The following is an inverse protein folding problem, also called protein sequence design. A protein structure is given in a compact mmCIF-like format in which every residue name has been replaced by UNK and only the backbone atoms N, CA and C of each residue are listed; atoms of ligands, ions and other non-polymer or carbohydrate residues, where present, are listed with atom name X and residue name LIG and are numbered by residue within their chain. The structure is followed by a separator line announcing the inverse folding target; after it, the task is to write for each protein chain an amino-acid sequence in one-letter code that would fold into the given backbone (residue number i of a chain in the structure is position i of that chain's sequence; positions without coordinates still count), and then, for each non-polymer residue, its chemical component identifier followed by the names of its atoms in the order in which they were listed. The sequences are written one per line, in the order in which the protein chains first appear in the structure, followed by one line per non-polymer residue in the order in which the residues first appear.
data_IF_903649910508
#
_entry.id   IF_903649910508
#
_cell.length_a   1.000
_cell.length_b   1.000
_cell.length_c   1.000
_cell.angle_alpha   90.00
_cell.angle_beta   90.00
_cell.angle_gamma   90.00
#
_symmetry.space_group_name_H-M   'P 1'
#
loop_
_entity.id
_entity.type
_entity.pdbx_description
1 polymer ?
#
# COMPACT_ATOMS: atom_id res chain seq x y z
N UNK A 1 -12.95 -12.76 9.82
CA UNK A 1 -12.40 -13.64 8.59
C UNK A 1 -13.43 -15.17 9.15
N UNK A 2 -14.30 -15.37 8.31
CA UNK A 2 -14.69 -16.35 8.66
C UNK A 2 -16.12 -17.30 7.46
N UNK A 3 -15.86 -16.27 6.30
CA UNK A 3 -16.49 -17.19 5.09
C UNK A 3 -15.25 -17.40 4.41
N UNK A 4 -15.56 -18.69 3.72
CA UNK A 4 -14.60 -19.12 2.90
C UNK A 4 -14.69 -18.19 1.85
N UNK A 5 -15.15 -17.08 0.99
CA UNK A 5 -16.06 -15.98 0.28
C UNK A 5 -15.08 -15.03 0.41
N UNK A 6 -14.94 -14.56 1.85
CA UNK A 6 -14.00 -13.43 1.71
C UNK A 6 -12.90 -13.16 1.45
N UNK A 7 -12.18 -14.21 1.42
CA UNK A 7 -10.85 -13.67 0.40
C UNK A 7 -10.88 -13.49 -0.95
N UNK A 8 -11.53 -13.77 -1.39
CA UNK A 8 -11.56 -13.83 -2.95
C UNK A 8 -12.14 -12.27 -3.06
N UNK A 9 -13.06 -12.20 -2.34
CA UNK A 9 -13.94 -10.93 -2.54
C UNK A 9 -13.06 -9.59 -2.20
N UNK A 10 -12.44 -9.89 -1.19
CA UNK A 10 -11.21 -8.97 -0.82
C UNK A 10 -10.14 -8.62 -1.87
N UNK A 11 -9.76 -10.15 -1.96
CA UNK A 11 -9.08 -9.91 -3.27
C UNK A 11 -8.91 -8.83 -4.62
N UNK A 12 -10.30 -8.98 -5.09
CA UNK A 12 -11.34 -8.86 -6.45
C UNK A 12 -10.94 -6.64 -5.98
N UNK A 13 -11.57 -6.94 -4.85
CA UNK A 13 -11.78 -5.39 -4.24
C UNK A 13 -10.62 -4.27 -4.29
N UNK A 14 -9.50 -5.08 -3.40
CA UNK A 14 -7.92 -4.08 -3.44
C UNK A 14 -7.43 -4.34 -4.71
N UNK A 15 -7.54 -5.35 -5.82
CA UNK A 15 -7.05 -5.68 -7.33
C UNK A 15 -7.63 -4.06 -8.07
N UNK A 16 -9.29 -4.03 -7.86
CA UNK A 16 -10.12 -2.63 -8.50
C UNK A 16 -9.25 -1.32 -7.79
N UNK A 17 -9.40 -1.31 -6.61
CA UNK A 17 -8.70 -0.19 -6.26
C UNK A 17 -7.08 0.13 -6.56
N UNK A 18 -6.21 -0.84 -6.56
CA UNK A 18 -5.15 -0.85 -7.67
C UNK A 18 -5.15 -0.14 -8.62
N UNK A 19 -5.81 -0.41 -9.04
CA UNK A 19 -6.32 -0.09 -10.95
C UNK A 19 -6.45 1.01 -11.02
N UNK A 20 -7.37 2.15 -10.10
CA UNK A 20 -7.36 3.26 -9.91
C UNK A 20 -6.92 3.69 -9.28
N UNK A 21 -5.81 3.37 -8.24
CA UNK A 21 -4.66 3.90 -7.51
C UNK A 21 -3.84 4.43 -8.60
N UNK A 22 -3.31 3.60 -9.66
CA UNK A 22 -2.31 3.42 -10.49
C UNK A 22 -2.85 4.50 -11.73
N UNK A 23 -4.11 4.15 -11.86
CA UNK A 23 -4.69 5.38 -13.21
C UNK A 23 -4.80 6.54 -13.14
N UNK A 24 -4.47 7.28 -11.64
CA UNK A 24 -4.89 8.56 -10.74
C UNK A 24 -3.67 8.84 -10.93
N UNK A 25 -2.63 7.61 -10.38
CA UNK A 25 -1.51 8.52 -9.88
C UNK A 25 -0.34 8.50 -10.93
N UNK A 26 0.25 10.47 -10.39
CA UNK A 26 1.38 10.86 -11.72
C UNK A 26 3.01 11.21 -10.56
N UNK A 27 3.47 11.12 -11.31
CA UNK A 27 4.37 11.78 -10.32
C UNK A 27 4.21 13.03 -9.30
N UNK A 28 5.25 12.99 -8.22
CA UNK A 28 5.86 12.14 -8.02
C UNK A 28 5.53 10.95 -6.90
N UNK A 29 3.95 10.71 -6.78
CA UNK A 29 3.96 9.70 -5.99
C UNK A 29 3.86 8.29 -6.94
N UNK A 30 4.19 7.91 -7.80
CA UNK A 30 4.29 6.85 -8.31
C UNK A 30 5.39 6.12 -7.99
N UNK A 31 4.82 4.68 -6.86
CA UNK A 31 6.45 4.10 -6.57
C UNK A 31 7.20 3.46 -7.27
N UNK A 32 8.09 3.43 -7.22
CA UNK A 32 8.75 2.50 -7.99
C UNK A 32 9.12 0.99 -7.25
N UNK A 33 8.52 0.59 -6.62
CA UNK A 33 7.86 -0.74 -5.89
C UNK A 33 6.63 -0.97 -5.56
N UNK A 34 5.81 -1.58 -5.54
CA UNK A 34 4.82 -1.95 -4.78
C UNK A 34 4.11 -3.28 -5.49
N UNK A 35 3.93 -3.67 -3.49
CA UNK A 35 3.21 -5.32 -3.77
C UNK A 35 2.86 -5.30 -2.09
N UNK A 36 1.47 -6.43 -2.96
CA UNK A 36 0.62 -6.41 -1.23
C UNK A 36 0.52 -7.72 -1.26
N UNK A 37 0.08 -7.50 -0.13
CA UNK A 37 -0.01 -9.24 0.68
C UNK A 37 -1.69 -9.58 1.48
N UNK A 38 -2.62 -9.60 0.90
CA UNK A 38 -3.73 -9.71 1.86
C UNK A 38 -4.31 -7.89 1.71
N UNK A 39 -4.51 -7.66 2.86
CA UNK A 39 -4.63 -5.83 2.97
C UNK A 39 -3.74 -5.64 3.26
N UNK A 40 -2.31 -5.58 3.26
CA UNK A 40 -0.91 -5.26 3.79
C UNK A 40 -0.58 -4.91 2.28
N UNK A 41 -0.13 -3.86 2.07
CA UNK A 41 1.06 -2.91 1.11
C UNK A 41 2.65 -2.15 1.42
N UNK A 42 3.07 -3.55 0.33
CA UNK A 42 4.44 -2.72 0.44
C UNK A 42 4.94 -1.97 -0.53
N UNK A 43 5.45 -0.61 -0.14
CA UNK A 43 5.28 0.43 -1.84
C UNK A 43 6.98 0.84 -1.17
N UNK A 44 7.49 1.47 -2.10
CA UNK A 44 9.09 1.96 -2.37
C UNK A 44 8.52 3.56 -2.90
N UNK A 45 8.33 4.44 -2.78
CA UNK A 45 8.19 5.90 -3.12
C UNK A 45 9.53 6.55 -2.92
N UNK A 46 9.42 8.24 -3.60
CA UNK A 46 10.22 9.52 -3.07
C UNK A 46 10.21 9.50 -1.91
N UNK A 47 11.30 10.21 -0.91
CA UNK A 47 10.99 10.55 -0.21
C UNK A 47 10.54 11.63 0.31
N UNK A 48 9.75 12.13 1.41
CA UNK A 48 8.37 12.83 2.02
C UNK A 48 7.02 12.89 0.40
N UNK A 49 7.20 11.67 0.25
CA UNK A 49 5.84 11.30 -0.93
C UNK A 49 4.64 10.47 -0.09
N UNK A 50 5.26 10.15 0.51
CA UNK A 50 4.66 8.71 1.54
C UNK A 50 3.30 9.76 2.01
N UNK A 51 2.92 10.70 2.86
CA UNK A 51 1.58 10.99 2.90
C UNK A 51 0.53 11.53 1.91
N UNK A 52 1.15 11.94 0.84
CA UNK A 52 0.47 12.22 -0.67
C UNK A 52 0.12 10.86 -0.83
N UNK A 53 0.94 9.65 -1.11
CA UNK A 53 0.30 8.56 -1.51
C UNK A 53 -0.93 7.91 -0.88
N UNK A 54 -0.84 8.19 0.90
CA UNK A 54 -2.12 7.66 1.61
C UNK A 54 -2.77 8.40 1.51
N UNK A 55 -2.91 9.71 1.14
CA UNK A 55 -3.98 10.93 0.89
C UNK A 55 -4.89 10.48 -0.39
N UNK A 56 -3.80 9.67 -1.61
CA UNK A 56 -4.42 9.26 -2.92
C UNK A 56 -5.31 8.67 -2.42
N UNK A 57 -4.66 7.09 -1.81
CA UNK A 57 -5.42 6.05 -1.47
C UNK A 57 -6.93 6.25 -0.79
N UNK A 58 -7.03 7.00 0.48
CA UNK A 58 -8.09 7.70 0.52
C UNK A 58 -8.68 8.16 0.43
N UNK A 59 -8.46 8.63 -0.88
CA UNK A 59 -9.68 9.82 -1.61
C UNK A 59 -10.20 8.92 -2.96
N UNK A 60 -9.80 7.67 -2.95
CA UNK A 60 -10.27 6.53 -4.07
C UNK A 60 -11.88 6.44 -3.47
N UNK A 61 -11.76 5.93 -2.25
CA UNK A 61 -13.08 5.18 -1.32
C UNK A 61 -13.45 5.22 -0.19
N UNK A 62 -13.14 6.94 0.11
CA UNK A 62 -13.47 7.58 1.45
C UNK A 62 -14.17 6.98 2.87
N UNK A 63 -15.29 6.25 1.86
CA UNK A 63 -16.60 5.77 2.99
C UNK A 63 -16.49 4.14 3.24
N UNK A 64 -15.67 3.57 2.55
CA UNK A 64 -15.70 2.45 1.97
C UNK A 64 -14.45 1.46 3.25
N UNK A 65 -13.04 2.26 2.55
CA UNK A 65 -11.79 1.62 2.85
C UNK A 65 -11.11 2.79 3.59
N UNK A 66 -10.09 2.68 5.00
CA UNK A 66 -9.38 4.04 5.61
C UNK A 66 -8.28 2.94 5.91
N UNK A 67 -6.90 3.52 4.61
CA UNK A 67 -5.97 3.02 5.01
C UNK A 67 -4.72 3.67 5.89
N UNK A 68 -3.91 3.12 6.80
CA UNK A 68 -2.80 3.53 7.27
C UNK A 68 -1.25 3.55 6.75
N UNK A 69 -0.33 4.19 6.74
CA UNK A 69 0.63 3.38 6.55
C UNK A 69 1.69 3.72 7.83
N UNK A 70 2.73 2.72 7.48
CA UNK A 70 3.95 2.78 8.51
C UNK A 70 5.23 3.25 7.72
N UNK A 71 5.61 3.72 8.12
CA UNK A 71 7.14 4.54 7.27
C UNK A 71 8.27 3.98 7.86
N UNK A 72 9.11 3.68 7.45
CA UNK A 72 10.94 2.93 7.46
C UNK A 72 11.30 3.87 8.37
N UNK A 73 11.83 3.10 9.66
CA UNK A 73 12.52 3.96 10.81
C UNK A 73 13.45 3.16 10.85
N UNK A 74 15.08 4.08 11.20
CA UNK A 74 15.92 3.56 11.03
C UNK A 74 16.76 2.21 10.45
N UNK A 75 16.23 2.61 9.19
CA UNK A 75 16.28 1.85 7.95
C UNK A 75 15.56 0.55 7.75
N UNK A 76 14.64 0.07 8.53
CA UNK A 76 14.19 -0.75 9.00
C UNK A 76 12.91 -0.65 8.77
N UNK A 77 11.93 -1.27 7.95
CA UNK A 77 10.44 -1.49 8.22
C UNK A 77 9.82 -2.98 8.30
N UNK A 78 8.87 -2.87 9.47
CA UNK A 78 8.16 -4.60 9.68
C UNK A 78 7.31 -4.47 8.37
N UNK A 79 7.29 -6.13 8.25
CA UNK A 79 6.68 -6.54 7.28
C UNK A 79 5.97 -8.05 7.06
N UNK A 80 4.43 -7.85 7.78
CA UNK A 80 4.03 -9.04 7.83
C UNK A 80 4.85 -9.86 9.45
N UNK A 81 5.36 -10.97 9.20
CA UNK A 81 6.39 -11.71 10.41
C UNK A 81 7.23 -11.16 10.29
N UNK A 82 8.09 -10.50 9.04
CA UNK A 82 9.43 -9.83 8.48
C UNK A 82 10.07 -8.48 8.64
N UNK A 83 11.08 -8.88 8.90
CA UNK A 83 11.64 -7.26 9.04
C UNK A 83 12.43 -6.90 8.04
N UNK A 84 12.02 -6.02 7.18
CA UNK A 84 12.77 -5.38 6.22
C UNK A 84 13.99 -4.25 6.20
N UNK A 85 15.20 -4.74 5.57
CA UNK A 85 16.35 -3.99 5.94
C UNK A 85 16.91 -3.47 4.88
N UNK A 86 17.18 -2.05 4.52
CA UNK A 86 17.96 -1.78 3.63
C UNK A 86 19.15 -1.30 3.69
N UNK A 87 19.81 -2.28 2.76
CA UNK A 87 21.73 -2.44 2.71
C UNK A 87 22.37 -1.21 2.11
N UNK A 88 22.91 -0.61 2.16
CA UNK A 88 23.89 -0.40 1.64
C UNK A 88 24.99 -0.84 0.88
N UNK A 89 24.83 -1.02 -0.10
CA UNK A 89 26.11 -1.56 -1.40
C UNK A 89 27.45 -0.46 -1.09
#
# INVERSE_FOLDING_TARGET
MGSPLSPILDDIFVEHLEDKAYTNMKAPIVPRFFKRYADDIFAVVEAATEELLLDQFNSLFPYCISFTIEKKTKRQLPFLDARVIEQRV
#
